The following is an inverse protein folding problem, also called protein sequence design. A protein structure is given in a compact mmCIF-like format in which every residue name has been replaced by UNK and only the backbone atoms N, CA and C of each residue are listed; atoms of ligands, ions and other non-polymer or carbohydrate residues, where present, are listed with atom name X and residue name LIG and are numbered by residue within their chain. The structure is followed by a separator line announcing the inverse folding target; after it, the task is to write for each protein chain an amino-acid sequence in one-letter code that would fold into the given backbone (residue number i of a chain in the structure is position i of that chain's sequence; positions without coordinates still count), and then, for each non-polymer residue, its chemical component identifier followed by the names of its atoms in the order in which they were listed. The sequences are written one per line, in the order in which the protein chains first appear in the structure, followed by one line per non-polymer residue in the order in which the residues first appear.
data_IF_937517507943
#
_entry.id   IF_937517507943
#
_cell.length_a   1.000
_cell.length_b   1.000
_cell.length_c   1.000
_cell.angle_alpha   90.00
_cell.angle_beta   90.00
_cell.angle_gamma   90.00
#
_symmetry.space_group_name_H-M   'P 1'
#
loop_
_entity.id
_entity.type
_entity.pdbx_description
1 polymer ?
#
# COMPACT_ATOMS: atom_id res chain seq x y z
N UNK A 1 12.15 -8.41 -7.06
CA UNK A 1 11.60 -9.54 -7.58
C UNK A 1 11.62 -10.96 -7.15
N UNK A 2 12.81 -11.30 -6.58
CA UNK A 2 12.82 -12.65 -6.74
C UNK A 2 11.69 -13.30 -5.13
N UNK A 3 11.37 -12.03 -4.34
CA UNK A 3 10.50 -12.27 -2.80
C UNK A 3 9.35 -12.39 -3.47
N UNK A 4 8.99 -11.08 -4.24
CA UNK A 4 7.47 -11.09 -4.48
C UNK A 4 7.10 -12.35 -5.45
N UNK A 5 7.98 -12.81 -6.50
CA UNK A 5 7.36 -13.69 -7.10
C UNK A 5 6.93 -15.23 -6.43
N UNK A 6 7.19 -15.33 -4.96
CA UNK A 6 7.60 -16.55 -4.33
C UNK A 6 6.13 -16.90 -3.85
N UNK A 7 5.13 -18.06 -4.13
CA UNK A 7 3.90 -18.45 -4.11
C UNK A 7 3.44 -18.25 -2.59
N UNK A 8 4.77 -18.16 -1.81
CA UNK A 8 3.71 -17.80 -0.10
C UNK A 8 3.85 -16.35 0.25
N UNK A 9 4.19 -15.57 -0.65
CA UNK A 9 3.83 -14.28 -0.96
C UNK A 9 2.37 -13.99 -0.77
N UNK A 10 1.64 -13.65 0.09
CA UNK A 10 0.31 -13.31 0.15
C UNK A 10 -0.04 -11.64 -0.02
N UNK A 11 1.08 -11.13 0.43
CA UNK A 11 0.06 -9.16 0.36
C UNK A 11 2.17 -8.66 0.24
N UNK A 12 1.82 -7.33 0.03
CA UNK A 12 2.90 -6.46 0.24
C UNK A 12 3.07 -5.20 0.93
N UNK A 13 3.74 -5.03 2.57
CA UNK A 13 3.54 -3.61 3.03
C UNK A 13 4.43 -2.69 2.32
N UNK A 14 4.31 -1.58 1.27
CA UNK A 14 4.65 -0.78 0.87
C UNK A 14 4.65 0.48 1.12
N UNK A 15 5.64 1.51 0.66
CA UNK A 15 5.92 2.77 1.17
C UNK A 15 5.04 3.93 -0.69
N UNK A 16 4.52 2.45 -1.16
CA UNK A 16 4.60 2.88 -2.63
C UNK A 16 5.60 4.02 -3.30
N UNK A 17 6.95 3.62 -3.53
CA UNK A 17 7.95 4.25 -4.28
C UNK A 17 7.54 3.72 -5.68
N UNK A 18 7.74 4.29 -7.19
CA UNK A 18 7.25 3.57 -8.24
C UNK A 18 7.72 2.24 -8.50
N UNK A 19 9.23 2.35 -8.13
CA UNK A 19 9.57 0.93 -8.39
C UNK A 19 9.10 -0.22 -7.62
N UNK A 20 8.76 -0.34 -6.51
CA UNK A 20 8.26 -1.24 -5.69
C UNK A 20 6.34 -1.31 -5.90
N UNK A 21 5.94 -0.29 -6.65
CA UNK A 21 4.57 -0.31 -7.13
C UNK A 21 4.73 -0.75 -8.41
N UNK A 22 5.67 -1.09 -9.39
CA UNK A 22 5.21 -1.64 -10.93
C UNK A 22 6.06 -3.14 -10.35
N UNK A 23 6.72 -3.49 -9.35
CA UNK A 23 7.48 -4.89 -9.12
C UNK A 23 5.85 -5.45 -8.37
N UNK A 24 5.44 -5.08 -7.38
CA UNK A 24 3.91 -5.44 -7.59
C UNK A 24 2.68 -5.95 -8.04
N UNK A 25 3.05 -5.25 -8.78
CA UNK A 25 1.95 -5.07 -9.72
C UNK A 25 2.39 -5.87 -11.06
N UNK A 26 3.51 -6.63 -11.29
CA UNK A 26 3.87 -7.58 -12.18
C UNK A 26 4.39 -8.93 -11.50
N UNK A 27 4.18 -8.88 -10.17
CA UNK A 27 4.09 -10.20 -9.77
C UNK A 27 2.76 -10.36 -9.27
N UNK A 28 1.82 -9.70 -9.33
CA UNK A 28 0.53 -9.92 -9.21
C UNK A 28 0.29 -10.19 -7.91
N UNK A 29 1.06 -9.07 -6.70
CA UNK A 29 0.89 -9.05 -5.51
C UNK A 29 -0.05 -7.57 -5.05
N UNK A 30 -0.95 -7.87 -4.30
CA UNK A 30 -1.67 -7.11 -3.63
C UNK A 30 -0.85 -6.17 -2.39
N UNK A 31 -1.32 -4.46 -2.41
CA UNK A 31 -0.23 -3.60 -1.65
C UNK A 31 -1.14 -3.22 -0.77
N UNK A 32 -0.04 -3.50 0.60
CA UNK A 32 -1.09 -2.64 2.04
C UNK A 32 0.18 -1.05 1.45
N UNK A 33 -0.74 -0.26 1.56
CA UNK A 33 0.50 1.48 0.82
C UNK A 33 0.22 2.11 2.22
N UNK A 34 1.45 2.60 2.79
CA UNK A 34 2.37 3.33 3.86
C UNK A 34 2.95 4.35 3.37
N UNK A 35 2.40 5.98 2.25
CA UNK A 35 3.40 6.33 1.75
C UNK A 35 4.39 7.28 3.23
N UNK A 36 5.47 7.84 2.94
CA UNK A 36 6.42 8.26 3.34
C UNK A 36 6.94 9.35 3.12
N UNK A 37 7.09 9.87 2.05
CA UNK A 37 7.43 11.11 1.52
C UNK A 37 7.27 11.06 -0.41
N UNK A 38 7.73 12.86 -0.76
CA UNK A 38 7.67 12.68 -2.15
C UNK A 38 6.44 12.29 -2.77
N UNK A 39 6.34 11.58 -3.82
CA UNK A 39 5.03 11.62 -5.18
C UNK A 39 4.49 10.10 -4.48
N UNK A 40 5.18 9.08 -3.05
CA UNK A 40 4.45 8.49 -3.06
C UNK A 40 2.74 7.99 -2.26
N UNK A 41 2.70 9.09 -1.74
CA UNK A 41 1.15 9.68 -1.79
C UNK A 41 0.87 9.45 -2.66
N UNK A 42 0.98 10.15 -4.03
CA UNK A 42 0.10 10.24 -5.36
C UNK A 42 0.04 8.71 -6.30
N UNK A 43 1.12 7.62 -5.85
CA UNK A 43 0.84 6.48 -5.66
C UNK A 43 -0.16 5.58 -5.08
N UNK A 44 -0.12 5.69 -3.90
CA UNK A 44 -1.31 4.98 -2.78
C UNK A 44 -3.07 5.81 -3.55
N UNK A 45 -2.73 6.62 -3.80
CA UNK A 45 -3.98 7.19 -3.87
C UNK A 45 -4.87 6.91 -5.24
N UNK A 46 -3.50 6.46 -6.78
CA UNK A 46 -3.75 5.88 -7.48
C UNK A 46 -4.15 4.18 -7.69
N UNK A 47 -3.08 3.14 -7.06
CA UNK A 47 -3.73 2.44 -6.54
C UNK A 47 -4.44 2.14 -6.14
N UNK A 48 -4.84 3.03 -4.79
CA UNK A 48 -6.68 2.83 -3.97
C UNK A 48 -7.56 2.81 -4.65
N UNK A 49 -7.76 4.09 -5.15
CA UNK A 49 -8.97 5.13 -5.69
C UNK A 49 -8.74 4.72 -6.58
N UNK A 50 -7.90 4.85 -7.69
CA UNK A 50 -8.00 4.62 -9.03
C UNK A 50 -8.40 3.22 -9.63
N UNK A 51 -7.17 2.31 -8.86
CA UNK A 51 -6.84 0.85 -9.88
C UNK A 51 -7.64 0.01 -8.96
N UNK A 52 -7.82 0.20 -7.67
CA UNK A 52 -8.34 -0.53 -6.99
C UNK A 52 -7.39 -1.94 -6.75
N UNK A 53 -5.94 -1.69 -6.75
CA UNK A 53 -4.81 -2.92 -6.41
C UNK A 53 -4.15 -2.75 -5.28
N UNK A 54 -4.38 -1.57 -4.24
CA UNK A 54 -4.12 -1.72 -2.88
C UNK A 54 -4.95 -1.63 -2.16
N UNK A 55 -4.75 -1.68 -0.74
CA UNK A 55 -5.58 -0.84 0.09
C UNK A 55 -4.44 -0.12 1.14
N UNK A 56 -5.36 1.14 1.46
CA UNK A 56 -4.25 1.88 2.77
C UNK A 56 -4.19 1.41 4.01
N UNK A 57 -3.41 1.88 4.41
CA UNK A 57 -2.42 1.81 6.37
C UNK A 57 -2.86 2.94 6.05
N UNK A 58 -2.42 3.96 5.34
CA UNK A 58 -2.42 5.71 5.12
C UNK A 58 -2.61 6.03 3.86
N UNK A 59 -3.28 6.99 3.62
CA UNK A 59 -3.66 7.62 2.49
C UNK A 59 -2.19 9.16 2.14
N UNK A 60 -1.89 9.45 3.15
CA UNK A 60 -0.59 10.31 3.61
C UNK A 60 0.01 10.45 4.56
N UNK A 61 0.87 11.06 3.92
CA UNK A 61 2.43 11.08 5.03
C UNK A 61 2.43 12.42 5.85
N UNK A 62 1.47 13.62 5.75
CA UNK A 62 1.43 14.85 6.42
C UNK A 62 1.13 14.81 8.11
N UNK A 63 2.35 14.87 8.55
CA UNK A 63 2.23 15.71 10.11
C UNK A 63 0.73 16.43 10.17
N UNK A 64 -0.07 16.67 11.15
CA UNK A 64 -0.87 17.77 11.40
C UNK A 64 -0.53 18.53 11.58
N UNK A 65 -0.41 19.81 10.95
CA UNK A 65 0.34 21.15 11.36
C UNK A 65 -0.80 21.93 11.53
N UNK A 66 -2.01 21.65 11.65
CA UNK A 66 -3.54 22.19 11.96
C UNK A 66 -3.44 21.95 13.68
N UNK A 67 -2.98 20.92 14.31
CA UNK A 67 -2.99 20.91 15.73
C UNK A 67 -1.48 21.73 16.63
N UNK A 68 -1.09 22.39 15.93
CA UNK A 68 -0.11 23.61 16.99
C UNK A 68 0.85 22.56 17.60
N UNK A 69 1.47 21.41 17.24
CA UNK A 69 2.04 20.49 18.12
C UNK A 69 3.37 20.39 17.23
N UNK A 70 4.28 21.18 18.02
CA UNK A 70 5.32 20.35 17.38
C UNK A 70 5.90 19.27 17.66
N UNK A 71 6.09 18.22 17.11
CA UNK A 71 6.92 17.37 17.66
C UNK A 71 6.10 15.75 18.05
N UNK A 72 5.16 15.79 17.53
CA UNK A 72 4.15 14.24 17.49
C UNK A 72 4.94 14.28 15.96
N UNK A 73 5.52 12.99 15.86
CA UNK A 73 6.13 12.20 14.59
C UNK A 73 4.89 11.43 13.94
N UNK A 74 5.21 11.20 12.91
CA UNK A 74 3.57 10.41 12.28
C UNK A 74 3.93 8.83 12.54
N UNK A 75 2.98 9.10 13.11
CA UNK A 75 3.16 7.30 14.66
C UNK A 75 1.85 6.82 13.74
N UNK A 76 1.82 6.04 13.19
CA UNK A 76 0.21 5.14 13.03
C UNK A 76 0.56 3.97 14.09
N UNK A 77 -0.76 4.09 14.58
CA UNK A 77 -1.33 3.16 15.23
C UNK A 77 -1.39 1.66 15.25
N UNK A 78 -1.14 0.76 15.86
CA UNK A 78 -1.50 -0.42 15.62
C UNK A 78 -2.61 -1.01 14.75
N UNK A 79 -3.38 -0.31 15.38
CA UNK A 79 -4.85 -0.51 14.82
C UNK A 79 -5.02 -0.20 13.35
N UNK A 80 -4.22 0.75 13.13
CA UNK A 80 -4.31 1.34 11.47
C UNK A 80 -3.59 0.07 10.58
N UNK A 81 -1.99 -0.23 11.31
CA UNK A 81 -1.78 -1.03 10.82
C UNK A 81 -2.47 -2.92 10.36
N UNK A 82 -3.16 -2.87 11.70
CA UNK A 82 -3.95 -4.37 11.80
C UNK A 82 -5.13 -4.41 10.76
N UNK A 83 -5.95 -3.06 10.37
CA UNK A 83 -6.64 -2.96 9.85
C UNK A 83 -6.19 -3.03 8.29
N UNK A 84 -5.26 -1.96 7.79
CA UNK A 84 -4.84 -2.40 6.63
C UNK A 84 -4.22 -3.96 6.07
N UNK A 85 -3.71 -4.55 7.18
CA UNK A 85 -3.10 -6.06 6.60
C UNK A 85 -4.24 -6.75 6.80
N UNK A 86 -5.45 -6.76 7.64
CA UNK A 86 -6.60 -7.52 7.53
C UNK A 86 -7.57 -7.32 6.12
N UNK A 87 -7.96 -6.14 5.69
CA UNK A 87 -8.32 -5.69 4.38
C UNK A 87 -7.74 -6.19 3.28
N UNK A 88 -6.50 -6.16 3.58
CA UNK A 88 -5.08 -6.42 2.35
C UNK A 88 -5.60 -8.45 1.85
N UNK A 89 -5.78 -9.33 2.91
CA UNK A 89 -5.71 -10.29 3.60
C UNK A 89 -7.31 -10.96 2.77
N UNK A 90 -8.59 -9.89 3.07
CA UNK A 90 -9.70 -10.28 3.24
C UNK A 90 -10.57 -9.53 2.11
N UNK A 91 -10.03 -9.20 0.99
CA UNK A 91 -10.25 -8.84 -0.21
C UNK A 91 -10.13 -9.63 -1.44
N UNK A 92 -11.14 -10.26 -1.98
CA UNK A 92 -11.12 -10.72 -2.53
C UNK A 92 -11.04 -10.17 -4.15
N UNK A 93 -11.78 -9.42 -4.41
CA UNK A 93 -11.87 -8.76 -5.45
C UNK A 93 -10.24 -8.22 -6.26
N UNK A 94 -10.22 -6.96 -4.83
CA UNK A 94 -8.76 -6.25 -4.90
C UNK A 94 -7.58 -7.90 -5.53
N UNK A 95 -7.74 -8.75 -4.41
CA UNK A 95 -6.96 -9.89 -4.97
C UNK A 95 -6.77 -10.42 -6.35
N UNK A 96 -8.20 -10.70 -6.65
CA UNK A 96 -8.38 -10.96 -8.35
C UNK A 96 -7.84 -9.87 -9.01
N UNK A 97 -8.36 -8.57 -9.10
CA UNK A 97 -7.83 -7.78 -9.85
C UNK A 97 -6.28 -7.28 -10.40
N UNK A 98 -5.83 -7.40 -9.09
CA UNK A 98 -4.35 -7.83 -9.18
C UNK A 98 -2.99 -8.56 -9.61
N UNK A 99 -4.11 -9.81 -9.74
CA UNK A 99 -4.21 -11.41 -10.95
C UNK A 99 -4.04 -10.57 -12.10
N UNK A 100 -5.19 -9.90 -12.52
CA UNK A 100 -5.58 -9.75 -13.94
C UNK A 100 -4.77 -8.72 -14.35
N UNK A 101 -4.04 -7.89 -13.36
CA UNK A 101 -2.76 -6.63 -14.20
C UNK A 101 -1.64 -7.12 -14.25
N UNK A 102 -1.34 -8.29 -13.51
CA UNK A 102 -0.12 -9.19 -13.67
C UNK A 102 -0.08 -9.56 -15.17
N UNK A 103 0.66 -8.85 -16.02
CA UNK A 103 0.84 -9.64 -17.58
C UNK A 103 2.54 -10.49 -17.31
N UNK A 104 1.52 -12.17 -17.12
CA UNK A 104 3.20 -13.56 -17.43
C UNK A 104 1.63 -14.13 -18.29
#
# INVERSE_FOLDING_TARGET
MTVLSHPSVGGYVSHCGWNSTLESIWCGVPVAAWPLYAEQQLNVFQLVEELGLAVEIRMDYRTDTRAGGGGSGMIVSTEEIKDGIRKLISDDEMRKKVKEGCSA
#
